data_IF_173296599416
#
_entry.id   IF_173296599416
#
_cell.length_a   1.000
_cell.length_b   1.000
_cell.length_c   1.000
_cell.angle_alpha   90.00
_cell.angle_beta   90.00
_cell.angle_gamma   90.00
#
_symmetry.space_group_name_H-M   'P 1'
#
loop_
_entity.id
_entity.type
_entity.pdbx_description
1 polymer ?
#
# COMPACT_ATOMS: atom_id res chain seq x y z
N UNK A 1 -32.07 -7.09 27.17
CA UNK A 1 -31.81 -6.48 25.25
C UNK A 1 -31.84 -5.36 25.06
N UNK A 2 -30.83 -4.90 24.31
CA UNK A 2 -30.04 -5.62 23.37
C UNK A 2 -28.16 -5.73 24.05
N UNK A 3 -27.95 -7.08 23.13
CA UNK A 3 -26.45 -7.38 23.08
C UNK A 3 -25.81 -6.66 22.55
N UNK A 4 -24.43 -6.31 23.37
CA UNK A 4 -23.37 -5.86 22.78
C UNK A 4 -22.88 -6.78 21.49
N UNK A 5 -23.03 -6.40 20.27
CA UNK A 5 -22.93 -7.28 19.22
C UNK A 5 -21.47 -7.64 19.11
N UNK A 6 -20.66 -8.68 19.56
CA UNK A 6 -19.28 -9.22 19.53
C UNK A 6 -18.77 -8.95 17.87
N UNK A 7 -17.87 -7.77 18.04
CA UNK A 7 -17.25 -7.67 16.78
C UNK A 7 -16.13 -8.57 16.45
N UNK A 8 -16.38 -9.35 15.45
CA UNK A 8 -15.74 -10.16 14.83
C UNK A 8 -14.33 -10.26 14.39
N UNK A 9 -13.08 -10.74 15.81
CA UNK A 9 -12.02 -10.57 15.93
C UNK A 9 -11.43 -11.06 14.40
N UNK A 10 -10.97 -10.36 13.65
CA UNK A 10 -10.40 -10.65 12.49
C UNK A 10 -9.17 -11.37 13.03
N UNK A 11 -9.14 -13.04 13.02
CA UNK A 11 -7.96 -13.48 13.45
C UNK A 11 -6.66 -13.75 12.34
N UNK A 12 -5.39 -13.01 12.85
CA UNK A 12 -4.22 -13.05 11.74
C UNK A 12 -3.93 -14.61 11.11
N UNK A 13 -4.47 -13.73 9.94
CA UNK A 13 -4.43 -15.74 8.79
C UNK A 13 -3.30 -15.91 8.72
N UNK A 14 -2.48 -17.06 9.33
CA UNK A 14 -1.14 -17.55 8.42
C UNK A 14 -1.41 -18.10 7.12
N UNK A 15 -0.23 -17.53 6.19
CA UNK A 15 -0.89 -18.15 4.81
C UNK A 15 -0.12 -19.10 4.82
N UNK A 16 -0.72 -20.03 3.76
CA UNK A 16 -0.11 -21.60 3.49
C UNK A 16 0.73 -21.31 2.51
N UNK A 17 1.42 -21.78 2.14
CA UNK A 17 1.79 -22.09 0.84
C UNK A 17 1.27 -22.89 0.19
N UNK A 18 0.67 -21.57 -1.25
CA UNK A 18 -0.38 -22.61 -2.21
C UNK A 18 -0.06 -21.79 -3.19
N UNK A 19 0.19 -22.09 -4.69
CA UNK A 19 0.00 -21.27 -5.74
C UNK A 19 -0.72 -20.41 -6.02
N UNK A 20 -2.17 -20.26 -5.39
CA UNK A 20 -3.01 -19.03 -5.31
C UNK A 20 -2.16 -17.81 -4.28
N UNK A 21 -1.27 -18.19 -3.51
CA UNK A 21 -0.10 -17.03 -2.95
C UNK A 21 0.93 -16.52 -3.33
N UNK A 22 0.95 -16.95 -4.89
CA UNK A 22 2.43 -17.00 -5.42
C UNK A 22 2.22 -15.27 -5.90
N UNK A 23 3.00 -14.27 -5.65
CA UNK A 23 2.91 -13.22 -5.91
C UNK A 23 2.38 -11.63 -4.76
N UNK A 24 1.67 -12.61 -3.79
CA UNK A 24 1.18 -12.11 -2.93
C UNK A 24 2.15 -11.28 -1.90
N UNK A 25 2.12 -10.17 -1.78
CA UNK A 25 2.91 -9.60 -0.76
C UNK A 25 2.06 -8.81 0.23
N UNK A 26 2.54 -8.94 1.76
CA UNK A 26 2.46 -8.15 3.29
C UNK A 26 2.11 -6.87 2.85
N UNK A 27 1.09 -6.06 2.86
CA UNK A 27 1.28 -4.63 2.28
C UNK A 27 1.55 -4.14 3.68
N UNK A 28 3.20 -3.35 3.44
CA UNK A 28 4.10 -2.73 4.33
C UNK A 28 3.37 -1.71 5.22
N UNK A 29 4.01 -1.40 6.61
CA UNK A 29 3.65 0.16 7.17
C UNK A 29 4.36 1.26 6.34
N UNK A 30 3.03 1.80 6.44
CA UNK A 30 3.63 3.17 5.74
C UNK A 30 4.52 4.69 6.55
N UNK A 31 4.72 3.91 7.89
CA UNK A 31 5.45 5.48 9.04
C UNK A 31 7.12 4.77 8.87
N UNK A 32 7.89 6.42 9.13
CA UNK A 32 8.62 6.27 8.27
C UNK A 32 9.21 6.75 7.24
N UNK A 33 8.49 6.76 6.31
CA UNK A 33 9.04 5.87 4.28
C UNK A 33 9.76 7.03 3.80
N UNK A 34 10.44 8.13 4.90
CA UNK A 34 10.96 9.17 3.73
C UNK A 34 12.37 8.50 4.42
N UNK A 35 12.69 7.45 5.25
CA UNK A 35 14.02 6.99 5.45
C UNK A 35 14.18 5.42 4.93
N UNK A 36 12.77 4.86 4.30
CA UNK A 36 13.34 3.37 4.03
C UNK A 36 13.95 3.40 1.98
N UNK A 37 13.75 4.08 1.73
CA UNK A 37 14.26 4.23 0.23
C UNK A 37 15.42 3.16 0.26
N UNK A 38 14.90 2.56 -1.12
CA UNK A 38 14.38 2.22 -2.01
C UNK A 38 12.74 1.93 -1.92
N UNK A 39 12.17 2.00 -2.56
CA UNK A 39 10.31 1.67 -2.29
C UNK A 39 10.03 0.39 -3.09
N UNK A 40 9.01 -0.34 -2.96
CA UNK A 40 8.49 -1.30 -3.61
C UNK A 40 9.18 -2.15 -3.24
N UNK A 41 8.75 -3.65 -3.98
CA UNK A 41 9.41 -5.20 -2.94
C UNK A 41 10.56 -5.54 -3.70
N UNK A 42 11.15 -4.72 -4.32
CA UNK A 42 12.42 -5.30 -5.36
C UNK A 42 13.30 -4.11 -5.12
N UNK A 43 12.78 -2.82 -4.85
CA UNK A 43 13.48 -1.72 -4.62
C UNK A 43 13.62 -1.13 -6.07
N UNK A 44 12.97 -1.19 -7.09
CA UNK A 44 12.63 -0.64 -8.07
C UNK A 44 12.26 1.10 -8.36
N UNK A 45 11.52 1.70 -7.13
CA UNK A 45 11.92 3.14 -7.01
C UNK A 45 12.66 3.60 -6.40
N UNK A 46 13.32 4.96 -6.59
CA UNK A 46 14.38 5.51 -5.94
C UNK A 46 13.27 6.39 -4.67
N UNK A 47 12.17 7.17 -5.15
CA UNK A 47 11.58 8.20 -4.69
C UNK A 47 9.50 7.60 -4.60
N UNK A 48 9.33 8.78 -3.00
CA UNK A 48 7.72 8.35 -3.31
C UNK A 48 7.04 8.99 -4.60
N UNK A 49 7.88 10.31 -4.66
CA UNK A 49 6.63 11.01 -6.19
C UNK A 49 6.99 9.39 -7.23
N UNK A 50 7.64 8.94 -7.27
CA UNK A 50 7.53 7.65 -8.66
C UNK A 50 6.65 6.31 -8.23
N UNK A 51 6.52 6.32 -6.60
CA UNK A 51 5.45 5.13 -6.10
C UNK A 51 4.06 5.70 -6.21
N UNK A 52 3.72 7.36 -6.36
CA UNK A 52 2.40 7.72 -6.14
C UNK A 52 2.10 7.67 -7.78
N UNK A 53 3.25 7.91 -8.59
CA UNK A 53 2.92 7.73 -10.13
C UNK A 53 2.47 6.29 -10.55
N UNK A 54 3.58 5.26 -9.63
CA UNK A 54 3.04 3.68 -10.45
C UNK A 54 1.47 3.57 -9.85
N UNK A 55 1.47 4.15 -8.97
CA UNK A 55 -0.17 3.61 -8.48
C UNK A 55 -1.56 4.54 -9.13
N UNK A 56 -1.10 6.01 -9.65
CA UNK A 56 -2.07 6.15 -10.40
C UNK A 56 -1.93 6.12 -11.32
N UNK A 57 -1.00 5.51 -12.19
CA UNK A 57 -0.79 4.69 -13.67
C UNK A 57 -0.81 3.59 -13.50
N UNK A 58 -1.61 2.90 -12.68
CA UNK A 58 -1.45 1.40 -12.88
C UNK A 58 -2.38 0.64 -13.74
N UNK A 59 -1.62 -0.07 -14.83
CA UNK A 59 -2.77 -0.64 -15.60
C UNK A 59 -2.94 -1.80 -14.89
N UNK A 60 -4.80 -2.19 -14.83
CA UNK A 60 -5.32 -2.84 -13.89
C UNK A 60 -5.47 -4.49 -14.98
N UNK A 61 -4.84 -4.50 -16.43
CA UNK A 61 -4.67 -5.32 -16.66
C UNK A 61 -3.33 -6.35 -16.90
N UNK A 62 -2.76 -5.57 -16.15
CA UNK A 62 -1.09 -6.22 -15.58
C UNK A 62 -1.37 -7.04 -14.30
N UNK A 63 -2.58 -6.78 -13.51
CA UNK A 63 -2.87 -6.87 -12.09
C UNK A 63 -3.19 -8.21 -12.50
N UNK A 64 -2.34 -9.34 -12.34
CA UNK A 64 -2.75 -10.59 -12.47
C UNK A 64 -3.30 -11.12 -11.00
N UNK A 65 -4.09 -10.64 -10.40
CA UNK A 65 -4.62 -10.95 -9.08
C UNK A 65 -6.39 -11.57 -9.22
N UNK A 66 -6.17 -12.65 -9.38
CA UNK A 66 -7.30 -13.63 -9.65
C UNK A 66 -9.12 -13.52 -8.86
N UNK A 67 -8.77 -12.35 -7.63
CA UNK A 67 -9.57 -12.41 -6.48
C UNK A 67 -10.43 -11.11 -6.29
N UNK A 68 -9.74 -9.47 -6.49
CA UNK A 68 -10.43 -8.48 -6.57
C UNK A 68 -9.94 -7.51 -7.04
N UNK A 69 -9.97 -6.95 -7.90
CA UNK A 69 -9.65 -5.41 -8.53
C UNK A 69 -9.48 -3.97 -7.19
N UNK A 70 -8.88 -4.65 -6.25
CA UNK A 70 -8.80 -4.06 -5.32
C UNK A 70 -7.76 -2.04 -5.85
N UNK A 71 -7.25 -2.61 -6.82
CA UNK A 71 -6.68 -1.25 -7.23
C UNK A 71 -7.25 -0.65 -8.40
N UNK A 72 -8.02 0.65 -8.01
CA UNK A 72 -8.59 1.04 -9.45
C UNK A 72 -7.55 2.76 -9.61
N UNK A 73 -6.90 2.71 -10.88
CA UNK A 73 -6.69 3.96 -11.87
C UNK A 73 -7.12 5.13 -10.74
N UNK A 74 -5.74 5.85 -10.03
CA UNK A 74 -6.37 7.08 -9.09
C UNK A 74 -5.70 8.80 -10.41
N UNK A 75 -6.64 8.58 -11.00
CA UNK A 75 -6.88 9.68 -12.01
C UNK A 75 -6.44 11.17 -11.25
N UNK A 76 -5.55 11.57 -10.83
CA UNK A 76 -4.78 12.12 -9.63
C UNK A 76 -3.95 13.39 -10.59
N UNK A 77 -4.61 14.79 -10.36
CA UNK A 77 -3.61 15.84 -10.73
C UNK A 77 -2.70 16.04 -10.19
N UNK A 78 -1.81 17.09 -11.20
CA UNK A 78 -0.12 16.81 -10.35
C UNK A 78 -0.06 17.68 -9.04
N UNK A 79 -1.30 18.37 -8.77
CA UNK A 79 -1.37 18.84 -7.21
C UNK A 79 -1.76 17.68 -6.47
N UNK A 80 -2.81 17.10 -6.41
CA UNK A 80 -2.87 15.79 -5.60
C UNK A 80 -2.28 15.14 -5.33
N UNK A 81 -1.19 15.01 -6.59
CA UNK A 81 0.35 13.94 -6.23
C UNK A 81 0.85 14.33 -5.71
N UNK A 82 1.37 16.19 -5.26
CA UNK A 82 2.46 16.75 -4.97
C UNK A 82 1.43 16.35 -3.04
N UNK A 83 0.56 17.15 -3.08
CA UNK A 83 0.13 16.67 -1.99
C UNK A 83 -0.09 15.36 -1.41
N UNK A 84 -0.05 14.32 -2.30
CA UNK A 84 -0.21 12.89 -1.35
C UNK A 84 0.91 12.84 -0.89
N UNK A 85 2.01 12.93 -1.85
CA UNK A 85 3.55 12.74 -1.17
C UNK A 85 3.77 13.98 -0.15
N UNK A 86 3.48 15.16 0.24
CA UNK A 86 3.46 15.50 1.47
C UNK A 86 3.03 15.03 2.65
N UNK A 87 1.51 14.38 2.32
CA UNK A 87 1.24 13.82 3.51
C UNK A 87 1.77 12.37 3.67
N UNK A 88 2.28 11.46 2.54
CA UNK A 88 3.35 10.50 3.55
C UNK A 88 4.54 10.56 3.60
N UNK A 89 4.94 11.76 3.19
CA UNK A 89 6.41 12.47 4.30
C UNK A 89 6.02 13.01 5.49
N UNK A 90 4.52 13.25 5.76
CA UNK A 90 4.44 14.11 7.35
C UNK A 90 4.04 12.07 8.09
N UNK A 91 3.78 11.25 7.71
CA UNK A 91 3.96 10.15 8.25
C UNK A 91 5.26 9.70 8.92
N UNK A 92 6.05 10.06 8.76
CA UNK A 92 7.80 10.30 9.18
C UNK A 92 7.72 10.99 10.24
N UNK A 93 8.77 10.39 11.49
CA UNK A 93 9.04 10.87 12.89
C UNK A 93 10.17 12.26 11.64
N UNK A 94 9.95 13.45 12.39
CA UNK A 94 11.23 14.41 12.44
C UNK A 94 12.23 14.27 13.08
N UNK A 95 12.13 13.65 14.22
CA UNK A 95 13.23 12.83 14.95
C UNK A 95 13.33 11.79 15.03
N UNK A 96 15.17 11.27 14.59
CA UNK A 96 15.55 9.76 14.89
C UNK A 96 15.40 9.65 16.41
N UNK A 97 15.07 8.42 17.15
CA UNK A 97 15.45 8.61 18.45
C UNK A 97 16.73 7.59 18.42
#
# INVERSE_FOLDING_TARGET
>A
MPMCTEGEIRKTLSVTLGQINFGQWRTPSLRNLKYTAPYMHDGSLATLREVVDAYADIDPERIHNDGEAIIRPLSLDDRAREDLVAFLQSLSATTLP
#
